data_IF_360435464558
#
_entry.id   IF_360435464558
#
_cell.length_a   1.000
_cell.length_b   1.000
_cell.length_c   1.000
_cell.angle_alpha   90.00
_cell.angle_beta   90.00
_cell.angle_gamma   90.00
#
_symmetry.space_group_name_H-M   'P 1'
#
loop_
_entity.id
_entity.type
_entity.pdbx_description
1 polymer ?
#
# COMPACT_ATOMS: atom_id res chain seq x y z
N UNK A 1 5.53 52.72 -94.84
CA UNK A 1 6.69 52.40 -94.86
C UNK A 1 6.86 51.42 -93.60
N UNK A 2 6.91 49.90 -93.81
CA UNK A 2 7.48 48.92 -93.77
C UNK A 2 8.03 48.62 -93.29
N UNK A 3 8.72 47.76 -91.99
CA UNK A 3 9.91 46.64 -91.72
C UNK A 3 9.79 46.39 -90.44
N UNK A 4 9.10 45.22 -90.24
CA UNK A 4 9.00 44.19 -89.09
C UNK A 4 10.49 43.89 -88.69
N UNK A 5 11.01 43.20 -87.27
CA UNK A 5 11.78 41.97 -86.91
C UNK A 5 12.07 42.14 -85.88
N UNK A 6 12.42 41.27 -84.85
CA UNK A 6 11.62 39.92 -84.67
C UNK A 6 11.97 38.83 -83.24
N UNK A 7 11.12 38.07 -83.31
CA UNK A 7 10.86 37.24 -81.73
C UNK A 7 13.02 36.87 -81.15
N UNK A 8 12.97 36.85 -80.26
CA UNK A 8 13.36 35.41 -79.29
C UNK A 8 13.46 35.20 -78.14
N UNK A 9 12.93 34.37 -77.83
CA UNK A 9 12.83 33.31 -76.45
C UNK A 9 14.29 32.17 -76.48
N UNK A 10 14.87 32.10 -75.30
CA UNK A 10 13.67 31.58 -74.38
C UNK A 10 14.81 31.81 -72.98
N UNK A 11 14.01 31.11 -71.38
CA UNK A 11 14.93 30.98 -70.17
C UNK A 11 14.13 30.59 -69.01
N UNK A 12 13.35 29.53 -69.08
CA UNK A 12 13.23 29.40 -67.48
C UNK A 12 14.07 28.64 -66.22
N UNK A 13 14.29 29.67 -65.73
CA UNK A 13 15.50 29.54 -64.60
C UNK A 13 15.08 28.80 -63.30
N UNK A 14 15.09 28.58 -62.53
CA UNK A 14 14.37 28.05 -61.18
C UNK A 14 14.34 29.39 -60.84
N UNK A 15 12.80 29.35 -59.59
CA UNK A 15 12.17 30.18 -58.29
C UNK A 15 13.26 28.76 -57.20
N UNK A 16 13.94 28.61 -56.87
CA UNK A 16 14.38 28.66 -55.42
C UNK A 16 14.06 29.73 -54.75
N UNK A 17 12.81 29.41 -53.70
CA UNK A 17 12.74 30.42 -52.96
C UNK A 17 13.62 30.37 -51.88
N UNK A 18 14.11 31.15 -51.17
CA UNK A 18 15.17 31.05 -50.17
C UNK A 18 14.56 30.72 -49.26
N UNK A 19 14.57 29.61 -48.15
CA UNK A 19 14.50 28.60 -46.99
C UNK A 19 14.64 30.23 -46.03
N UNK A 20 13.35 30.48 -45.34
CA UNK A 20 12.82 31.28 -44.36
C UNK A 20 14.35 30.83 -43.33
N UNK A 21 15.53 31.00 -43.33
CA UNK A 21 16.70 31.21 -42.60
C UNK A 21 15.81 31.86 -41.15
N UNK A 22 15.66 31.24 -39.95
CA UNK A 22 15.19 31.68 -39.10
C UNK A 22 16.49 32.07 -38.25
N UNK A 23 16.81 33.65 -37.96
CA UNK A 23 17.99 34.12 -37.14
C UNK A 23 18.24 32.97 -36.65
N UNK A 24 19.85 32.74 -36.13
CA UNK A 24 20.17 31.62 -35.43
C UNK A 24 20.70 32.11 -34.03
N UNK A 25 20.82 33.44 -34.07
CA UNK A 25 21.13 34.37 -32.76
C UNK A 25 19.77 34.44 -31.96
N UNK A 26 18.29 34.71 -32.92
CA UNK A 26 16.99 34.40 -32.39
C UNK A 26 16.80 32.97 -31.53
N UNK A 27 17.09 32.21 -31.95
CA UNK A 27 16.98 30.83 -32.00
C UNK A 27 17.93 30.38 -30.72
N UNK A 28 19.45 30.94 -30.56
CA UNK A 28 20.03 30.79 -29.66
C UNK A 28 19.54 31.50 -28.17
N UNK A 29 19.20 32.94 -28.53
CA UNK A 29 18.62 33.79 -27.31
C UNK A 29 17.06 32.99 -26.94
N UNK A 30 16.57 32.39 -27.85
CA UNK A 30 15.20 31.76 -27.42
C UNK A 30 15.57 30.33 -26.36
N UNK A 31 16.55 29.93 -26.44
CA UNK A 31 17.11 28.54 -25.73
C UNK A 31 17.26 29.28 -24.39
N UNK A 32 17.93 29.81 -24.54
CA UNK A 32 18.77 30.70 -23.44
C UNK A 32 17.85 30.95 -22.45
N UNK A 33 17.21 31.78 -22.94
CA UNK A 33 15.46 32.38 -22.01
C UNK A 33 14.52 30.73 -21.13
N UNK A 34 14.71 29.97 -22.29
CA UNK A 34 14.08 29.41 -21.97
C UNK A 34 14.69 27.86 -20.77
N UNK A 35 15.79 28.28 -20.53
CA UNK A 35 17.30 27.73 -19.63
C UNK A 35 16.82 28.20 -18.58
N UNK A 36 17.18 29.66 -18.86
CA UNK A 36 16.68 30.90 -17.43
C UNK A 36 15.51 30.46 -16.48
N UNK A 37 14.37 30.25 -17.39
CA UNK A 37 12.94 30.69 -17.29
C UNK A 37 12.85 28.78 -16.59
N UNK A 38 12.85 27.62 -17.25
CA UNK A 38 13.52 26.64 -16.38
C UNK A 38 14.68 26.73 -15.15
N UNK A 39 15.42 27.15 -14.85
CA UNK A 39 16.31 27.27 -14.22
C UNK A 39 16.08 28.15 -12.62
N UNK A 40 14.89 29.11 -13.02
CA UNK A 40 14.42 30.33 -12.11
C UNK A 40 12.75 29.16 -11.36
N UNK A 41 12.31 28.40 -12.58
CA UNK A 41 11.15 27.90 -12.14
C UNK A 41 11.80 26.79 -11.12
N UNK A 42 12.36 25.70 -11.37
CA UNK A 42 13.36 24.63 -10.49
C UNK A 42 13.94 25.07 -9.57
N UNK A 43 14.65 26.61 -9.17
CA UNK A 43 14.96 27.23 -7.83
C UNK A 43 13.81 27.47 -7.21
N UNK A 44 12.93 28.15 -7.66
CA UNK A 44 11.42 28.25 -7.08
C UNK A 44 10.79 27.27 -6.40
N UNK A 45 10.72 26.45 -7.23
CA UNK A 45 10.46 24.95 -6.77
C UNK A 45 11.10 24.26 -5.59
N UNK A 46 12.65 24.24 -5.28
CA UNK A 46 13.51 24.04 -4.39
C UNK A 46 13.20 24.59 -3.74
N UNK A 47 13.39 26.20 -3.79
CA UNK A 47 12.47 27.06 -2.47
C UNK A 47 11.70 26.79 -1.53
N UNK A 48 10.54 26.39 -2.75
CA UNK A 48 9.40 26.35 -2.08
C UNK A 48 9.11 25.06 -0.64
N UNK A 49 9.88 23.69 -1.73
CA UNK A 49 9.96 22.34 -0.97
C UNK A 49 11.19 22.70 0.17
N UNK A 50 11.97 23.79 0.34
CA UNK A 50 12.94 23.65 1.41
C UNK A 50 12.13 24.95 1.95
N UNK A 51 11.25 25.04 1.76
CA UNK A 51 9.97 25.79 3.21
C UNK A 51 9.10 25.07 3.56
N UNK A 52 9.08 23.94 3.04
CA UNK A 52 7.99 23.09 3.37
C UNK A 52 7.79 22.28 4.75
N UNK A 53 9.06 21.74 5.26
CA UNK A 53 9.10 21.67 6.97
C UNK A 53 9.20 22.44 7.49
N UNK A 54 10.22 23.88 7.38
CA UNK A 54 9.94 24.97 7.76
C UNK A 54 9.28 25.58 8.16
N UNK A 55 7.92 25.92 7.60
CA UNK A 55 6.54 25.89 7.89
C UNK A 55 6.30 25.60 8.91
N UNK A 56 5.86 24.17 8.62
CA UNK A 56 5.39 23.34 9.35
C UNK A 56 5.81 23.00 10.87
N UNK A 57 7.47 23.22 11.00
CA UNK A 57 7.89 23.13 12.09
C UNK A 57 7.98 24.35 12.70
N UNK A 58 7.83 25.37 12.45
CA UNK A 58 7.10 27.14 12.86
C UNK A 58 5.78 27.19 13.05
N UNK A 59 5.04 26.23 12.22
CA UNK A 59 3.39 25.82 13.19
C UNK A 59 3.28 25.48 14.21
N UNK A 60 3.94 23.93 14.27
CA UNK A 60 4.24 23.64 15.44
C UNK A 60 4.52 23.91 16.70
N UNK A 61 5.84 25.27 16.62
CA UNK A 61 6.56 25.75 17.68
C UNK A 61 5.58 26.98 18.00
N UNK A 62 4.40 27.81 17.68
CA UNK A 62 3.21 27.72 17.75
C UNK A 62 2.32 27.88 18.81
N UNK A 63 2.37 26.23 19.02
CA UNK A 63 1.28 25.68 20.18
C UNK A 63 2.21 24.76 20.85
N UNK A 64 1.37 25.21 22.06
CA UNK A 64 2.07 24.36 23.43
C UNK A 64 1.34 22.47 23.44
N UNK A 65 0.64 22.38 23.13
CA UNK A 65 -0.19 20.51 22.58
C UNK A 65 -0.51 20.64 21.40
N UNK A 66 -0.18 19.65 20.92
CA UNK A 66 -0.95 19.03 19.57
C UNK A 66 -1.34 17.71 19.79
N UNK A 67 -2.36 17.21 19.05
CA UNK A 67 -3.03 16.04 18.33
C UNK A 67 -2.57 15.50 17.33
N UNK A 68 -2.34 14.83 16.74
CA UNK A 68 -1.38 13.64 15.58
C UNK A 68 -2.65 12.99 15.37
N UNK A 69 -2.88 12.86 14.74
CA UNK A 69 -4.63 11.54 14.01
C UNK A 69 -4.17 11.37 12.49
N UNK A 70 -4.25 10.31 12.88
CA UNK A 70 -4.15 8.94 11.66
C UNK A 70 -5.16 8.92 11.01
N UNK A 71 -5.73 8.44 9.57
CA UNK A 71 -6.62 7.66 9.28
C UNK A 71 -7.51 6.65 10.06
N UNK A 72 -8.89 6.31 9.89
CA UNK A 72 -9.03 4.97 10.36
C UNK A 72 -8.50 3.73 10.10
N UNK A 73 -7.85 2.86 11.06
CA UNK A 73 -7.66 1.28 10.74
C UNK A 73 -5.73 2.02 10.20
N UNK A 74 -4.86 2.62 11.07
CA UNK A 74 -3.52 3.20 10.29
C UNK A 74 -2.87 1.83 10.14
N UNK A 75 -2.29 2.52 8.69
CA UNK A 75 -1.14 1.40 8.25
C UNK A 75 0.27 2.20 8.43
N UNK A 76 0.96 1.15 8.01
CA UNK A 76 2.25 1.86 8.60
C UNK A 76 2.98 3.10 8.23
N UNK A 77 2.68 3.44 6.67
CA UNK A 77 2.76 5.30 6.63
C UNK A 77 1.90 6.20 6.77
N UNK A 78 0.90 6.31 7.46
CA UNK A 78 0.15 6.65 9.10
C UNK A 78 0.75 6.55 10.13
N UNK A 79 1.05 5.59 10.79
CA UNK A 79 2.18 5.50 11.79
C UNK A 79 3.24 5.92 11.76
N UNK A 80 4.55 5.68 11.04
CA UNK A 80 5.35 6.34 10.46
C UNK A 80 5.67 8.29 10.40
N UNK A 81 4.73 8.25 9.83
CA UNK A 81 4.23 10.31 9.39
C UNK A 81 3.89 10.23 10.67
N UNK A 82 2.88 9.96 11.69
CA UNK A 82 2.85 10.36 13.29
C UNK A 82 4.11 10.49 13.67
N UNK A 83 4.98 9.20 13.76
CA UNK A 83 6.31 9.46 14.50
C UNK A 83 6.99 10.56 14.11
N UNK A 84 7.24 11.12 12.88
CA UNK A 84 7.44 12.17 12.51
C UNK A 84 7.06 12.98 12.97
N UNK A 85 5.86 13.63 12.63
CA UNK A 85 5.34 14.54 13.25
C UNK A 85 5.82 15.05 15.35
N UNK A 86 5.48 13.90 15.62
CA UNK A 86 5.67 13.74 17.12
C UNK A 86 7.43 14.09 17.59
N UNK A 87 8.19 13.78 16.57
CA UNK A 87 9.53 14.04 16.77
C UNK A 87 10.11 15.69 16.31
N UNK A 88 9.52 15.97 15.52
CA UNK A 88 9.39 17.53 14.84
C UNK A 88 8.64 18.15 16.09
N UNK A 89 7.54 18.11 16.58
CA UNK A 89 6.76 18.58 17.73
C UNK A 89 7.75 19.22 18.87
N UNK A 90 8.51 17.56 19.60
CA UNK A 90 9.28 17.82 20.43
C UNK A 90 10.68 18.61 20.09
N UNK A 91 10.84 18.32 18.88
CA UNK A 91 12.05 19.42 18.67
C UNK A 91 11.96 21.07 18.64
N UNK A 92 10.43 21.33 18.71
CA UNK A 92 10.37 22.57 19.15
C UNK A 92 9.52 23.06 20.51
N UNK A 93 9.45 22.28 21.41
CA UNK A 93 8.84 22.17 22.94
C UNK A 93 7.38 21.62 22.54
N UNK A 94 7.16 21.48 21.75
CA UNK A 94 5.31 20.80 21.59
C UNK A 94 5.37 19.98 21.93
N UNK A 95 4.41 19.60 23.09
CA UNK A 95 3.90 18.53 23.67
C UNK A 95 2.89 17.34 22.17
N UNK A 96 3.60 16.80 21.66
CA UNK A 96 2.36 15.41 20.85
C UNK A 96 1.91 14.31 21.04
N UNK A 97 0.54 14.37 20.63
CA UNK A 97 -0.30 12.56 21.02
C UNK A 97 -0.51 12.29 19.83
N UNK A 98 0.12 11.07 19.96
CA UNK A 98 -0.98 10.29 18.10
C UNK A 98 -1.98 9.67 18.68
N UNK A 99 -2.70 9.80 18.38
CA UNK A 99 -4.57 9.22 17.61
C UNK A 99 -4.91 8.33 16.63
N UNK A 100 -5.69 7.24 16.97
CA UNK A 100 -6.01 6.50 15.86
C UNK A 100 -7.63 6.34 15.45
N UNK A 101 -8.38 6.78 14.81
CA UNK A 101 -9.56 5.80 15.06
C UNK A 101 -9.92 4.34 15.01
N UNK A 102 -10.92 3.69 14.53
CA UNK A 102 -10.41 2.14 14.43
C UNK A 102 -9.98 1.16 14.93
N UNK A 103 -9.39 0.27 14.31
CA UNK A 103 -8.53 -0.42 14.67
C UNK A 103 -6.90 -1.12 14.45
N UNK A 104 -6.22 -1.64 14.73
CA UNK A 104 -4.42 -1.88 13.83
C UNK A 104 -4.81 -3.16 14.02
N UNK A 105 -5.17 -3.88 13.07
CA UNK A 105 -5.40 -5.66 12.51
C UNK A 105 -4.64 -5.94 11.64
N UNK A 106 -3.58 -5.11 10.86
CA UNK A 106 -2.70 -6.00 9.98
C UNK A 106 -2.21 -6.57 10.87
N UNK A 107 -1.10 -8.04 10.39
CA UNK A 107 -0.16 -8.51 11.56
C UNK A 107 1.15 -7.33 11.22
N UNK A 108 1.41 -6.59 9.93
CA UNK A 108 2.88 -6.16 10.00
C UNK A 108 2.23 -4.72 10.90
N UNK A 109 1.28 -4.16 10.75
CA UNK A 109 0.62 -3.14 11.37
C UNK A 109 1.17 -3.34 12.77
N UNK A 110 0.79 -4.06 13.12
CA UNK A 110 0.66 -4.78 14.93
C UNK A 110 2.14 -4.83 15.18
N UNK A 111 3.11 -5.83 14.28
CA UNK A 111 3.99 -5.72 14.84
C UNK A 111 5.04 -4.34 14.78
N UNK A 112 4.70 -3.06 13.62
CA UNK A 112 5.17 -2.48 13.78
C UNK A 112 5.59 -1.54 15.14
N UNK A 113 4.11 -1.63 15.77
CA UNK A 113 3.87 -0.85 16.70
C UNK A 113 4.49 -1.82 18.04
N UNK A 114 4.42 -2.95 17.91
CA UNK A 114 5.27 -3.65 19.15
C UNK A 114 6.80 -3.49 19.21
N UNK A 115 7.13 -3.08 17.84
CA UNK A 115 8.88 -3.60 17.89
C UNK A 115 9.24 -2.08 17.86
N UNK A 116 8.77 -1.21 17.45
CA UNK A 116 8.92 0.31 17.70
C UNK A 116 8.37 1.07 18.97
N UNK A 117 7.80 0.18 19.91
CA UNK A 117 6.90 1.04 20.98
C UNK A 117 6.11 2.06 20.66
N UNK A 118 5.34 1.78 19.68
CA UNK A 118 4.34 3.17 19.06
C UNK A 118 3.69 3.52 20.18
N UNK A 119 3.94 4.36 21.13
CA UNK A 119 2.53 4.60 21.94
C UNK A 119 1.22 5.66 21.36
N UNK A 120 0.31 5.25 20.68
CA UNK A 120 -1.05 6.01 19.79
C UNK A 120 -2.09 5.42 20.96
N UNK A 121 -3.01 6.55 20.84
CA UNK A 121 -4.31 6.39 21.63
C UNK A 121 -5.21 5.64 20.71
N UNK A 122 -6.30 4.99 21.06
CA UNK A 122 -7.51 4.66 20.54
C UNK A 122 -8.30 5.84 20.36
N UNK A 123 -9.06 6.40 19.10
CA UNK A 123 -10.09 7.83 19.21
C UNK A 123 -11.20 6.97 18.68
N UNK A 124 -12.56 7.35 19.47
CA UNK A 124 -13.95 7.15 19.84
C UNK A 124 -14.92 8.43 19.18
N UNK A 125 -14.24 9.30 19.81
CA UNK A 125 -15.00 10.17 20.40
C UNK A 125 -13.77 12.02 19.76
N UNK A 126 -14.48 13.02 19.51
CA UNK A 126 -13.67 13.95 19.14
C UNK A 126 -13.28 14.54 20.58
N UNK A 127 -14.11 14.61 21.61
CA UNK A 127 -13.76 14.98 22.95
C UNK A 127 -12.24 14.15 23.85
N UNK A 128 -11.80 12.92 23.30
CA UNK A 128 -11.07 12.16 24.08
C UNK A 128 -9.53 12.72 22.93
N UNK A 129 -9.50 13.90 22.34
CA UNK A 129 -8.49 14.49 21.96
C UNK A 129 -7.99 15.37 23.13
N UNK A 130 -6.71 15.43 23.51
CA UNK A 130 -5.73 16.61 24.47
C UNK A 130 -6.11 17.79 23.84
N UNK A 131 -5.50 17.91 22.58
CA UNK A 131 -5.76 19.20 21.70
C UNK A 131 -6.54 19.53 20.94
N UNK A 132 -7.22 20.32 20.36
CA UNK A 132 -7.98 21.14 19.22
C UNK A 132 -7.31 21.44 18.06
N UNK A 133 -5.84 21.57 18.49
CA UNK A 133 -5.05 21.93 17.32
C UNK A 133 -4.27 20.34 17.19
N UNK A 134 -4.90 19.83 15.83
CA UNK A 134 -5.42 18.87 14.97
C UNK A 134 -4.44 18.55 14.04
N UNK A 135 -3.11 17.94 13.81
CA UNK A 135 -2.29 17.81 12.51
C UNK A 135 -3.15 16.44 11.75
N UNK A 136 -3.23 16.46 10.55
CA UNK A 136 -3.81 15.23 9.60
C UNK A 136 -2.72 14.83 9.18
N UNK A 137 -2.00 13.21 9.13
CA UNK A 137 -1.24 12.54 8.35
C UNK A 137 -1.70 11.59 7.80
N UNK A 138 -1.10 11.31 6.37
CA UNK A 138 -1.26 10.79 6.06
C UNK A 138 -2.93 10.42 5.48
N UNK A 139 -4.10 11.29 5.62
CA UNK A 139 -5.17 11.65 5.28
C UNK A 139 -5.48 13.16 4.99
N UNK A 140 -6.48 13.45 4.45
CA UNK A 140 -6.64 14.95 4.45
C UNK A 140 -7.88 15.60 5.06
N UNK A 141 -8.81 14.58 5.27
CA UNK A 141 -10.30 14.81 6.35
C UNK A 141 -10.46 14.19 7.02
N UNK A 142 -10.65 14.22 8.69
CA UNK A 142 -10.95 14.07 9.82
C UNK A 142 -12.09 12.71 9.11
N UNK A 143 -11.94 11.43 9.90
CA UNK A 143 -13.26 10.34 9.66
C UNK A 143 -13.40 9.38 10.70
N UNK A 144 -13.91 8.14 10.75
CA UNK A 144 -13.97 7.86 11.62
C UNK A 144 -14.27 7.15 12.99
N UNK A 145 -14.71 7.97 13.51
CA UNK A 145 -14.86 8.60 15.04
C UNK A 145 -16.23 9.35 15.10
N UNK A 146 -16.61 9.33 16.24
CA UNK A 146 -17.95 10.62 16.60
C UNK A 146 -17.35 11.68 17.02
N UNK A 147 -18.09 12.97 15.80
CA UNK A 147 -17.59 14.37 16.03
C UNK A 147 -16.53 14.45 15.22
N UNK A 148 -16.17 14.23 13.70
CA UNK A 148 -15.37 13.95 13.04
C UNK A 148 -14.95 14.70 12.02
N UNK A 149 -16.19 15.22 12.13
CA UNK A 149 -16.98 16.36 10.82
C UNK A 149 -16.85 17.76 11.61
N UNK A 150 -16.96 17.67 12.56
CA UNK A 150 -16.96 19.20 13.04
C UNK A 150 -15.11 18.98 13.67
N UNK A 151 -14.23 19.06 13.79
CA UNK A 151 -12.94 18.97 13.71
C UNK A 151 -12.27 19.80 12.29
N UNK A 152 -12.17 21.25 12.73
CA UNK A 152 -10.99 22.14 11.88
C UNK A 152 -9.49 21.78 11.99
N UNK A 153 -9.02 21.21 11.16
CA UNK A 153 -7.57 20.35 11.28
C UNK A 153 -6.46 21.84 11.71
N UNK A 154 -5.53 21.50 11.97
CA UNK A 154 -4.35 22.52 12.70
C UNK A 154 -3.14 22.64 11.10
N UNK A 155 -2.95 21.57 10.72
CA UNK A 155 -2.00 21.17 9.92
C UNK A 155 -2.60 19.97 9.23
N UNK A 156 -2.43 19.72 8.11
CA UNK A 156 -2.58 18.53 6.77
C UNK A 156 -1.00 18.40 6.39
N UNK A 157 -0.99 17.24 6.52
CA UNK A 157 0.21 16.70 5.55
C UNK A 157 -0.10 14.85 5.13
N UNK A 158 -0.30 15.02 3.38
CA UNK A 158 -0.98 13.88 2.92
C UNK A 158 -0.05 13.62 1.58
N UNK A 159 -0.28 12.84 0.97
CA UNK A 159 -0.05 11.87 -0.47
C UNK A 159 -1.09 11.76 -1.40
N UNK A 160 -2.27 11.63 -0.79
CA UNK A 160 -3.61 11.45 -1.15
C UNK A 160 -4.14 12.71 -1.76
N UNK A 161 -4.73 12.21 -3.15
CA UNK A 161 -5.52 13.20 -3.28
C UNK A 161 -6.93 14.24 -2.81
N UNK A 162 -7.10 14.83 -2.71
CA UNK A 162 -8.09 15.65 -1.83
C UNK A 162 -8.35 16.95 -1.71
N UNK A 163 -8.65 17.97 -0.94
CA UNK A 163 -9.28 19.53 -1.24
C UNK A 163 -9.16 19.49 0.10
N UNK A 164 -8.56 18.61 1.41
CA UNK A 164 -8.26 18.83 2.60
C UNK A 164 -7.38 19.87 3.14
N UNK A 165 -7.51 20.73 4.16
CA UNK A 165 -7.07 21.98 4.44
C UNK A 165 -6.84 22.04 5.72
N UNK A 166 -5.41 22.66 6.64
CA UNK A 166 -5.30 22.93 7.74
C UNK A 166 -5.27 24.18 8.11
N UNK A 167 -5.81 25.13 8.92
CA UNK A 167 -5.65 26.57 9.17
C UNK A 167 -4.14 26.97 9.12
N UNK A 168 -3.25 26.34 9.46
CA UNK A 168 -2.53 26.97 9.92
C UNK A 168 -1.31 26.17 8.72
N UNK A 169 -1.32 25.09 8.28
CA UNK A 169 -0.39 24.68 7.37
C UNK A 169 -1.39 23.40 6.58
N UNK A 170 -0.52 23.37 5.18
CA UNK A 170 -1.47 22.23 4.18
C UNK A 170 -0.35 21.81 3.24
N UNK A 171 0.40 20.49 3.50
CA UNK A 171 1.24 20.46 2.37
C UNK A 171 0.78 18.84 1.95
N UNK A 172 -0.06 18.76 0.29
CA UNK A 172 -0.76 17.49 0.43
C UNK A 172 -0.16 17.33 -1.52
N UNK A 173 0.76 15.96 -1.83
CA UNK A 173 1.60 16.17 -3.07
C UNK A 173 1.05 14.59 -3.65
N UNK A 174 -0.12 14.52 -4.29
CA UNK A 174 -0.13 13.63 -4.77
C UNK A 174 0.48 12.41 -5.81
N UNK A 175 1.56 13.45 -5.75
CA UNK A 175 2.80 12.87 -6.82
C UNK A 175 3.86 11.70 -6.02
N UNK A 176 3.67 11.54 -4.76
CA UNK A 176 4.39 11.59 -3.98
C UNK A 176 3.65 9.71 -3.77
N UNK A 177 4.97 8.75 -3.85
CA UNK A 177 4.41 7.10 -3.35
C UNK A 177 4.02 6.75 -1.92
N UNK A 178 4.43 7.76 -0.84
CA UNK A 178 4.32 8.03 0.67
C UNK A 178 4.14 9.23 1.20
N UNK A 179 3.45 9.38 2.36
CA UNK A 179 3.03 10.43 3.34
C UNK A 179 4.71 10.46 4.11
N UNK A 180 5.42 9.26 4.16
CA UNK A 180 6.46 8.82 5.28
C UNK A 180 7.76 9.76 4.77
N UNK A 181 7.95 10.09 2.77
CA UNK A 181 8.42 10.14 2.26
C UNK A 181 8.72 11.98 2.48
N UNK A 182 7.91 12.68 2.52
CA UNK A 182 7.43 13.82 2.98
C UNK A 182 8.09 13.99 4.04
N UNK A 183 7.70 13.24 5.02
CA UNK A 183 8.41 14.10 6.19
C UNK A 183 9.68 13.56 6.48
N UNK A 184 9.83 12.27 5.75
CA UNK A 184 11.87 11.94 5.60
C UNK A 184 12.59 13.50 4.96
N UNK A 185 11.66 14.20 3.69
CA UNK A 185 12.07 15.05 3.29
C UNK A 185 12.40 16.71 4.46
N UNK A 186 11.07 16.86 5.29
CA UNK A 186 11.28 17.37 6.19
C UNK A 186 12.20 17.46 7.22
N UNK A 187 13.14 15.90 8.16
CA UNK A 187 13.57 16.14 8.78
C UNK A 187 15.12 16.38 8.07
N UNK A 188 15.44 16.03 6.95
CA UNK A 188 16.49 16.12 6.08
C UNK A 188 16.42 17.39 5.45
N UNK A 189 15.62 18.40 5.42
CA UNK A 189 15.77 19.42 5.15
C UNK A 189 15.76 20.41 5.94
N UNK A 190 15.60 20.05 7.35
CA UNK A 190 15.93 21.17 8.46
C UNK A 190 16.83 20.60 9.04
N UNK A 191 17.70 19.56 8.91
CA UNK A 191 19.05 18.97 9.08
C UNK A 191 19.41 17.97 10.17
N UNK A 192 18.52 17.10 10.27
CA UNK A 192 18.22 16.03 11.01
C UNK A 192 19.07 15.00 10.56
N UNK A 193 20.30 14.38 11.37
CA UNK A 193 21.18 13.51 11.06
C UNK A 193 20.89 12.04 10.69
N UNK A 194 21.52 11.33 10.15
CA UNK A 194 21.14 10.30 10.08
C UNK A 194 22.47 9.39 11.24
N UNK A 195 23.51 10.03 11.61
CA UNK A 195 25.19 9.38 12.31
C UNK A 195 25.17 10.50 13.62
N UNK A 196 25.25 9.92 14.64
CA UNK A 196 26.10 10.32 15.83
C UNK A 196 27.25 11.11 15.75
N UNK A 197 27.56 12.25 15.52
CA UNK A 197 28.71 12.96 15.35
C UNK A 197 29.73 13.67 17.01
N UNK A 198 30.89 13.39 16.89
CA UNK A 198 31.48 13.83 18.42
C UNK A 198 31.39 14.98 18.34
N UNK A 199 31.42 15.70 17.47
CA UNK A 199 31.35 17.48 17.46
C UNK A 199 29.42 17.81 17.00
N UNK A 200 28.55 16.90 17.58
CA UNK A 200 27.63 17.97 17.08
C UNK A 200 27.23 18.71 18.76
N UNK A 201 26.87 19.59 17.55
CA UNK A 201 26.10 20.85 18.97
C UNK A 201 24.83 20.71 18.99
N UNK A 202 23.97 21.47 19.78
CA UNK A 202 23.23 21.03 20.78
C UNK A 202 21.85 21.73 19.56
N UNK A 203 22.16 22.42 18.52
CA UNK A 203 21.25 22.98 17.41
C UNK A 203 20.91 21.26 16.12
N UNK A 204 21.93 20.37 16.40
CA UNK A 204 21.82 19.40 15.52
C UNK A 204 21.03 18.17 15.56
N UNK A 205 19.98 18.19 15.41
CA UNK A 205 19.34 17.12 15.54
C UNK A 205 19.95 16.23 15.07
N UNK A 206 19.65 14.35 15.59
CA UNK A 206 19.80 12.59 15.84
C UNK A 206 18.39 11.78 15.58
N UNK A 207 18.41 11.89 14.29
CA UNK A 207 17.02 11.11 13.70
C UNK A 207 16.91 9.35 14.90
N UNK A 208 16.20 9.28 15.43
CA UNK A 208 15.89 8.05 16.19
C UNK A 208 16.06 6.92 15.78
N UNK A 209 16.71 5.88 16.19
CA UNK A 209 16.78 4.53 14.84
C UNK A 209 15.35 4.09 14.67
N UNK A 210 14.43 3.95 16.01
CA UNK A 210 12.52 3.45 15.68
C UNK A 210 11.94 4.66 14.87
N UNK A 211 12.06 5.87 14.39
CA UNK A 211 11.88 6.50 13.62
C UNK A 211 11.92 6.54 12.45
N UNK A 212 13.63 6.58 12.47
CA UNK A 212 13.93 5.81 10.96
C UNK A 212 13.48 4.52 10.50
N UNK A 213 13.87 3.46 10.64
CA UNK A 213 13.02 2.44 11.05
C UNK A 213 11.24 2.49 10.47
N UNK A 214 10.66 2.77 11.01
CA UNK A 214 9.01 3.37 10.59
C UNK A 214 9.40 4.10 9.89
N UNK A 215 9.79 4.96 9.22
CA UNK A 215 9.81 5.73 8.10
C UNK A 215 10.28 5.17 7.03
N UNK A 216 11.52 4.19 6.61
CA UNK A 216 11.85 3.18 5.70
C UNK A 216 10.30 1.93 5.62
N UNK A 217 10.13 1.64 6.81
CA UNK A 217 8.96 0.75 6.47
C UNK A 217 7.61 1.17 6.05
N UNK A 218 7.27 2.45 6.48
CA UNK A 218 5.96 3.07 5.86
C UNK A 218 6.67 3.25 4.05
N UNK A 219 7.37 3.64 3.73
CA UNK A 219 7.45 4.38 2.40
C UNK A 219 7.78 2.74 1.77
N UNK A 220 8.31 2.20 2.57
CA UNK A 220 7.94 0.48 1.52
C UNK A 220 6.72 0.09 1.57
N UNK A 221 5.85 -0.18 2.37
CA UNK A 221 4.47 -0.79 2.47
C UNK A 221 3.77 -0.44 1.68
N UNK A 222 3.49 1.28 1.41
CA UNK A 222 2.91 2.50 0.75
C UNK A 222 2.87 1.86 -0.92
N UNK A 223 4.31 2.23 -1.01
CA UNK A 223 4.82 2.05 -2.59
C UNK A 223 4.76 0.33 -2.99
N UNK A 224 4.63 -0.42 -2.51
CA UNK A 224 4.68 -2.10 -2.64
C UNK A 224 5.78 -2.24 -3.02
N UNK A 225 6.78 -1.75 -1.77
CA UNK A 225 8.31 -2.18 -1.97
C UNK A 225 8.89 -1.66 -3.55
N UNK A 226 8.76 -0.81 -3.42
CA UNK A 226 8.87 0.65 -4.37
C UNK A 226 8.68 -0.21 -6.03
N UNK A 227 7.51 -0.86 -6.18
CA UNK A 227 7.25 -1.34 -7.06
C UNK A 227 5.95 -0.63 -8.04
N UNK A 228 5.37 0.53 -7.05
CA UNK A 228 3.96 0.83 -7.31
C UNK A 228 4.26 2.80 -6.99
N UNK A 229 3.44 3.26 -7.77
CA UNK A 229 3.72 5.15 -7.33
C UNK A 229 4.89 6.14 -6.93
N UNK A 230 6.14 5.06 -7.05
CA UNK A 230 7.42 5.60 -6.65
C UNK A 230 8.41 6.97 -7.30
N UNK A 231 8.29 8.04 -6.97
CA UNK A 231 8.99 8.83 -7.48
C UNK A 231 10.76 9.38 -7.21
N UNK A 232 11.30 9.82 -7.81
CA UNK A 232 12.81 9.78 -7.29
C UNK A 232 12.36 10.04 -5.24
N UNK A 233 11.67 10.72 -5.09
CA UNK A 233 11.61 11.28 -3.55
C UNK A 233 11.84 9.92 -2.09
N UNK A 234 10.82 9.33 -3.19
CA UNK A 234 10.80 7.38 -2.11
C UNK A 234 12.13 6.90 -2.32
N UNK A 235 12.69 6.99 -3.28
CA UNK A 235 14.29 6.35 -2.85
C UNK A 235 15.47 7.26 -2.19
N UNK A 236 15.01 8.37 -2.70
CA UNK A 236 15.95 9.21 -2.24
C UNK A 236 15.79 9.55 -0.16
N UNK A 237 14.07 9.32 0.26
CA UNK A 237 13.81 9.35 1.49
C UNK A 237 14.45 8.10 2.67
N UNK A 238 14.22 7.15 1.32
CA UNK A 238 14.54 5.67 2.16
C UNK A 238 15.85 5.41 1.57
N UNK A 239 16.79 6.07 1.13
CA UNK A 239 18.30 6.44 1.21
C UNK A 239 18.75 6.78 2.16
N UNK A 240 17.86 7.63 2.53
CA UNK A 240 18.50 8.79 3.43
C UNK A 240 17.84 8.26 4.95
N UNK A 241 16.37 7.57 5.54
CA UNK A 241 16.24 6.99 6.66
C UNK A 241 17.28 5.60 7.00
N UNK A 242 17.39 4.89 5.88
CA UNK A 242 18.10 3.42 5.95
C UNK A 242 19.99 3.80 6.49
N UNK A 243 20.53 4.98 6.47
CA UNK A 243 21.79 5.08 7.17
C UNK A 243 21.34 4.73 8.73
N UNK A 244 20.68 5.03 9.28
CA UNK A 244 19.86 4.84 10.64
C UNK A 244 18.80 3.29 11.13
N UNK A 245 18.21 3.20 9.96
CA UNK A 245 17.04 2.48 10.71
C UNK A 245 18.01 0.94 10.68
N UNK A 246 17.06 0.34 11.53
CA UNK A 246 17.22 -0.98 12.08
C UNK A 246 16.99 -2.58 10.57
N UNK A 247 17.81 -3.05 9.74
CA UNK A 247 16.84 -3.96 9.03
C UNK A 247 16.83 -5.12 9.96
N UNK A 248 16.96 -5.93 11.06
CA UNK A 248 16.33 -6.74 11.69
C UNK A 248 15.07 -6.49 11.65
N UNK A 249 15.03 -5.10 12.73
CA UNK A 249 13.34 -4.96 12.61
C UNK A 249 12.50 -4.68 11.73
N UNK A 250 13.04 -4.27 10.44
CA UNK A 250 12.22 -4.09 9.22
C UNK A 250 11.45 -5.76 8.68
N UNK A 251 12.42 -6.67 8.81
CA UNK A 251 12.25 -7.79 8.77
C UNK A 251 11.26 -8.30 10.02
N UNK A 252 11.78 -8.64 11.33
CA UNK A 252 10.75 -8.79 11.58
C UNK A 252 9.15 -7.95 11.57
N UNK A 253 8.95 -7.26 11.27
CA UNK A 253 7.77 -6.44 11.01
C UNK A 253 7.32 -6.76 9.17
N UNK A 254 7.85 -6.97 8.76
CA UNK A 254 7.76 -7.42 7.08
C UNK A 254 7.35 -9.44 7.50
N UNK A 255 7.56 -9.79 8.41
CA UNK A 255 7.19 -11.37 8.16
C UNK A 255 7.14 -11.47 9.74
N UNK A 256 6.00 -10.92 10.42
CA UNK A 256 5.38 -11.62 11.71
C UNK A 256 5.47 -13.05 11.76
N UNK A 257 5.46 -13.23 13.27
CA UNK A 257 5.03 -14.87 13.45
C UNK A 257 4.06 -15.13 13.32
N UNK A 258 3.26 -16.22 12.69
CA UNK A 258 2.10 -16.64 12.74
C UNK A 258 1.56 -18.03 14.17
N UNK A 259 0.61 -17.58 14.46
CA UNK A 259 0.44 -19.43 14.91
C UNK A 259 0.10 -20.27 14.23
N UNK A 260 0.01 -21.36 15.21
CA UNK A 260 -0.05 -22.77 14.28
C UNK A 260 -1.61 -22.69 14.09
N UNK A 261 -2.53 -22.19 14.71
CA UNK A 261 -3.93 -22.25 14.58
C UNK A 261 -3.89 -21.09 13.22
N UNK A 262 -3.61 -20.14 12.92
CA UNK A 262 -3.83 -19.57 11.78
C UNK A 262 -3.52 -20.32 10.47
N UNK A 263 -2.02 -20.51 10.87
CA UNK A 263 -1.40 -21.65 9.59
C UNK A 263 -2.48 -23.05 9.29
N UNK A 264 -2.86 -23.39 10.38
CA UNK A 264 -3.88 -24.57 9.85
C UNK A 264 -5.01 -23.86 9.10
N UNK A 265 -5.91 -22.81 9.66
CA UNK A 265 -6.81 -22.22 9.02
C UNK A 265 -6.41 -22.14 7.42
N UNK A 266 -5.27 -21.68 7.35
CA UNK A 266 -4.36 -21.17 5.78
C UNK A 266 -4.60 -22.31 5.10
N UNK A 267 -3.94 -23.79 5.64
CA UNK A 267 -3.81 -24.91 5.05
C UNK A 267 -4.89 -25.62 4.89
N UNK A 268 -5.98 -25.35 5.57
CA UNK A 268 -7.60 -25.73 5.70
C UNK A 268 -8.20 -25.03 4.32
N UNK A 269 -8.09 -23.42 4.67
CA UNK A 269 -8.95 -23.26 3.34
C UNK A 269 -8.16 -23.28 1.86
N UNK A 270 -7.34 -23.69 1.81
CA UNK A 270 -6.69 -24.12 0.71
C UNK A 270 -6.77 -25.71 -0.03
N UNK A 271 -6.37 -26.58 1.56
CA UNK A 271 -6.87 -27.75 0.78
C UNK A 271 -8.62 -27.64 0.38
N UNK A 272 -9.24 -27.29 1.09
CA UNK A 272 -10.93 -27.80 0.80
C UNK A 272 -11.69 -26.71 -0.09
N UNK A 273 -10.81 -25.80 -0.96
CA UNK A 273 -10.98 -25.09 -2.14
C UNK A 273 -12.03 -25.59 -2.88
N UNK A 274 -13.34 -24.92 -3.81
CA UNK A 274 -13.89 -25.32 -4.35
C UNK A 274 -13.42 -24.35 -5.23
N UNK A 275 -13.49 -23.88 -6.86
CA UNK A 275 -12.61 -23.27 -7.71
C UNK A 275 -13.77 -23.81 -9.08
N UNK A 276 -14.60 -22.85 -9.11
CA UNK A 276 -15.73 -22.51 -10.71
C UNK A 276 -15.12 -21.30 -11.57
N UNK A 277 -14.20 -21.34 -12.66
CA UNK A 277 -13.67 -21.11 -13.63
C UNK A 277 -12.53 -20.02 -12.43
N UNK A 278 -12.56 -19.06 -12.81
CA UNK A 278 -11.68 -17.80 -12.01
C UNK A 278 -12.00 -17.62 -10.58
N UNK A 279 -13.33 -18.42 -9.99
CA UNK A 279 -13.44 -17.79 -8.74
C UNK A 279 -13.51 -19.39 -7.79
N UNK A 280 -13.00 -18.48 -6.36
CA UNK A 280 -12.56 -19.68 -5.64
C UNK A 280 -13.65 -19.60 -4.29
N UNK A 281 -14.22 -20.54 -3.67
CA UNK A 281 -15.09 -20.43 -2.55
C UNK A 281 -14.75 -21.83 -1.20
N UNK A 282 -13.99 -21.14 -0.11
CA UNK A 282 -14.29 -22.45 0.82
C UNK A 282 -14.18 -21.93 1.97
N UNK A 283 -14.55 -23.14 2.92
CA UNK A 283 -14.98 -23.10 4.32
C UNK A 283 -13.55 -23.55 5.36
N UNK A 284 -13.38 -22.87 5.90
CA UNK A 284 -12.19 -23.20 6.49
C UNK A 284 -12.33 -23.70 8.48
N UNK A 285 -13.67 -24.05 8.26
CA UNK A 285 -13.83 -24.42 9.55
C UNK A 285 -13.88 -23.38 10.84
N UNK A 286 -13.59 -24.21 12.10
CA UNK A 286 -13.37 -23.62 13.18
C UNK A 286 -12.26 -22.31 13.16
N UNK A 287 -12.20 -21.15 13.32
CA UNK A 287 -11.25 -20.23 13.20
C UNK A 287 -10.59 -19.90 14.30
N UNK A 288 -9.74 -19.35 15.15
CA UNK A 288 -9.32 -18.33 15.82
C UNK A 288 -9.58 -16.96 16.05
N UNK A 289 -9.58 -16.86 14.86
CA UNK A 289 -10.20 -14.99 14.42
C UNK A 289 -10.45 -15.01 13.24
N UNK A 290 -11.51 -13.54 12.91
CA UNK A 290 -11.53 -13.28 11.70
C UNK A 290 -10.76 -12.91 10.65
N UNK A 291 -9.54 -12.20 11.35
CA UNK A 291 -8.38 -12.11 10.87
C UNK A 291 -7.50 -12.88 9.72
N UNK A 292 -7.77 -14.39 10.62
CA UNK A 292 -6.88 -15.55 9.87
C UNK A 292 -8.13 -15.83 8.63
N UNK A 293 -9.13 -15.32 8.66
CA UNK A 293 -10.55 -15.76 7.30
C UNK A 293 -10.09 -14.75 6.32
N UNK A 294 -9.67 -13.69 6.40
CA UNK A 294 -8.78 -12.80 5.90
C UNK A 294 -7.87 -12.71 5.15
N UNK A 295 -6.73 -13.33 6.19
CA UNK A 295 -5.18 -14.06 5.60
C UNK A 295 -5.26 -15.10 4.87
N UNK A 296 -6.07 -16.08 4.80
CA UNK A 296 -6.55 -17.01 3.95
C UNK A 296 -6.90 -16.42 2.30
N UNK A 297 -7.97 -15.71 2.50
CA UNK A 297 -8.78 -14.72 1.13
C UNK A 297 -7.33 -14.27 0.68
N UNK A 298 -6.58 -13.44 1.43
CA UNK A 298 -4.99 -12.83 0.09
C UNK A 298 -4.03 -13.61 -0.22
N UNK A 299 -4.23 -15.17 0.23
CA UNK A 299 -3.44 -16.07 0.03
C UNK A 299 -4.28 -16.62 -1.42
N UNK A 300 -5.37 -17.18 -1.25
CA UNK A 300 -6.11 -17.92 -2.24
C UNK A 300 -6.24 -16.82 -3.12
N UNK A 301 -6.20 -15.30 -3.48
CA UNK A 301 -6.68 -14.30 -4.18
C UNK A 301 -5.55 -14.61 -5.44
N UNK A 302 -3.60 -15.08 -4.87
CA UNK A 302 -2.36 -14.64 -5.47
C UNK A 302 -2.22 -16.20 -6.43
N UNK A 303 -3.33 -17.38 -6.45
CA UNK A 303 -3.67 -18.34 -7.41
C UNK A 303 -3.54 -18.11 -8.46
N UNK A 304 -3.01 -18.40 -9.48
CA UNK A 304 -2.76 -18.69 -10.68
C UNK A 304 -4.41 -18.73 -11.53
N UNK A 305 -4.71 -17.47 -12.45
CA UNK A 305 -5.80 -17.56 -12.88
C UNK A 305 -7.54 -17.34 -12.06
N UNK A 306 -7.63 -17.07 -10.72
CA UNK A 306 -8.27 -16.81 -9.92
C UNK A 306 -8.63 -15.13 -9.53
N UNK A 307 -9.84 -14.56 -9.91
CA UNK A 307 -10.17 -13.48 -9.74
C UNK A 307 -10.96 -12.92 -9.12
N UNK A 308 -11.25 -13.78 -8.06
CA UNK A 308 -12.57 -13.71 -6.93
C UNK A 308 -12.28 -14.78 -6.07
N UNK A 309 -12.28 -14.65 -4.96
CA UNK A 309 -12.49 -15.51 -3.58
C UNK A 309 -13.29 -15.10 -2.44
N UNK A 310 -13.60 -16.41 -2.22
CA UNK A 310 -14.59 -15.78 -0.46
C UNK A 310 -14.22 -17.22 0.31
N UNK A 311 -13.65 -16.73 1.38
CA UNK A 311 -13.55 -17.71 2.78
C UNK A 311 -14.19 -17.38 3.47
N UNK A 312 -14.87 -18.16 4.35
CA UNK A 312 -15.64 -18.44 5.32
C UNK A 312 -15.25 -19.08 6.67
N UNK A 313 -15.31 -18.64 7.33
CA UNK A 313 -14.99 -19.19 8.90
C UNK A 313 -15.44 -19.36 10.42
N UNK A 314 -15.82 -19.87 10.81
CA UNK A 314 -16.89 -19.72 11.91
C UNK A 314 -15.89 -19.63 13.41
N UNK A 315 -16.17 -18.42 13.79
CA UNK A 315 -15.53 -17.61 15.44
C UNK A 315 -16.65 -17.52 16.38
N UNK A 316 -16.36 -17.96 18.09
CA UNK A 316 -17.63 -17.71 18.96
C UNK A 316 -19.11 -18.11 18.22
N UNK A 317 -19.35 -18.64 17.22
CA UNK A 317 -20.83 -18.97 17.16
C UNK A 317 -21.42 -17.94 15.90
N UNK A 318 -20.47 -16.98 14.92
CA UNK A 318 -20.54 -16.60 14.30
C UNK A 318 -19.86 -17.04 12.97
N UNK A 319 -20.70 -17.49 11.67
CA UNK A 319 -19.81 -17.44 10.47
C UNK A 319 -19.44 -16.42 9.78
N UNK A 320 -17.71 -16.12 9.82
CA UNK A 320 -17.51 -14.72 9.19
C UNK A 320 -17.14 -15.31 7.44
N UNK A 321 -17.26 -14.07 7.08
CA UNK A 321 -16.91 -14.14 5.40
C UNK A 321 -15.80 -12.83 5.02
N UNK A 322 -14.66 -13.28 4.33
CA UNK A 322 -13.85 -12.31 3.77
C UNK A 322 -13.71 -12.49 2.19
N UNK A 323 -14.33 -11.63 1.94
CA UNK A 323 -14.31 -11.33 0.00
C UNK A 323 -13.28 -11.16 -0.37
N UNK A 324 -12.41 -11.05 -1.14
CA UNK A 324 -11.11 -11.05 -2.23
C UNK A 324 -11.69 -10.48 -3.70
N UNK A 325 -10.99 -9.29 -4.62
CA UNK A 325 -11.54 -9.54 -5.78
C UNK A 325 -10.31 -8.87 -6.48
N UNK A 326 -10.08 -9.42 -7.41
CA UNK A 326 -9.11 -8.69 -8.38
C UNK A 326 -9.66 -7.43 -9.22
N UNK A 327 -8.68 -6.21 -9.54
CA UNK A 327 -9.22 -5.20 -10.50
C UNK A 327 -10.36 -5.58 -11.74
N UNK A 328 -11.23 -4.72 -11.61
CA UNK A 328 -12.41 -5.23 -12.72
C UNK A 328 -12.76 -6.47 -12.69
N UNK A 329 -12.73 -7.48 -11.95
CA UNK A 329 -13.59 -8.75 -11.79
C UNK A 329 -14.74 -8.43 -11.56
N UNK A 330 -15.05 -8.77 -10.11
CA UNK A 330 -16.41 -8.45 -9.26
C UNK A 330 -16.23 -7.49 -8.17
N UNK A 331 -18.04 -7.00 -8.09
CA UNK A 331 -17.55 -6.55 -6.59
C UNK A 331 -18.11 -7.01 -5.99
N UNK A 332 -16.48 -7.31 -5.21
CA UNK A 332 -17.12 -8.11 -3.94
C UNK A 332 -17.98 -7.84 -2.83
N UNK A 333 -18.01 -6.82 -2.30
CA UNK A 333 -19.05 -5.86 -1.44
C UNK A 333 -20.36 -6.52 -1.83
N UNK A 334 -20.70 -5.90 -3.27
CA UNK A 334 -22.08 -6.22 -3.05
C UNK A 334 -22.55 -7.73 -3.64
N UNK A 335 -21.24 -8.74 -4.05
CA UNK A 335 -21.52 -10.14 -4.26
C UNK A 335 -21.81 -10.56 -2.64
N UNK A 336 -21.22 -10.19 -1.85
CA UNK A 336 -21.60 -10.66 -0.44
C UNK A 336 -22.94 -10.43 0.46
N UNK A 337 -23.07 -9.04 0.12
CA UNK A 337 -24.63 -8.30 0.80
C UNK A 337 -25.39 -9.24 -0.13
N UNK A 338 -25.28 -9.25 -1.54
CA UNK A 338 -26.39 -9.94 -2.32
C UNK A 338 -26.49 -11.62 -2.08
N UNK A 339 -25.47 -12.00 -1.63
CA UNK A 339 -25.57 -13.36 -1.11
C UNK A 339 -26.13 -13.80 0.39
N UNK A 340 -26.46 -13.06 0.93
CA UNK A 340 -26.79 -13.13 1.91
C UNK A 340 -27.98 -11.95 2.53
N UNK A 341 -28.45 -11.55 1.47
CA UNK A 341 -29.79 -10.61 1.39
C UNK A 341 -30.90 -11.57 1.95
N UNK A 342 -31.91 -11.37 3.16
CA UNK A 342 -33.01 -12.35 3.32
C UNK A 342 -32.89 -13.02 4.53
N UNK A 343 -31.01 -13.10 4.97
CA UNK A 343 -30.50 -13.61 6.31
C UNK A 343 -31.31 -13.24 7.40
N UNK A 344 -31.90 -13.53 8.57
CA UNK A 344 -31.65 -12.83 9.46
C UNK A 344 -30.33 -12.66 9.98
N UNK A 345 -30.38 -11.41 11.14
CA UNK A 345 -28.97 -11.31 11.51
C UNK A 345 -27.74 -11.11 11.05
N UNK A 346 -27.86 -11.23 9.61
CA UNK A 346 -26.87 -11.00 8.52
C UNK A 346 -26.32 -9.77 8.40
N UNK A 347 -24.88 -9.17 8.21
CA UNK A 347 -24.74 -8.05 7.78
C UNK A 347 -23.19 -8.50 7.08
N UNK A 348 -23.02 -8.22 5.76
CA UNK A 348 -22.12 -7.82 4.80
C UNK A 348 -22.48 -6.57 4.27
N UNK A 349 -20.75 -6.55 3.64
CA UNK A 349 -20.53 -5.11 2.63
C UNK A 349 -19.00 -5.24 2.66
N UNK A 350 -18.63 -3.51 1.81
CA UNK A 350 -17.16 -3.62 1.64
C UNK A 350 -17.19 -2.72 0.45
N UNK A 351 -15.98 -2.98 -0.33
CA UNK A 351 -15.49 -2.33 -1.44
C UNK A 351 -15.42 -3.02 -2.67
N UNK A 352 -15.26 -2.77 -4.16
CA UNK A 352 -15.74 -3.91 -5.04
C UNK A 352 -14.20 -5.07 -4.84
N UNK A 353 -13.14 -4.27 -4.28
CA UNK A 353 -11.71 -5.14 -4.15
C UNK A 353 -11.45 -6.18 -2.56
N UNK A 354 -12.71 -5.72 -1.74
CA UNK A 354 -12.32 -6.15 -0.27
C UNK A 354 -13.85 -6.13 0.24
N UNK A 355 -14.12 -7.31 0.75
CA UNK A 355 -15.90 -7.26 1.13
C UNK A 355 -15.56 -8.27 2.44
N UNK A 356 -16.07 -7.80 3.54
CA UNK A 356 -16.64 -8.30 4.79
C UNK A 356 -18.13 -9.06 5.17
N UNK A 357 -18.42 -10.20 5.73
CA UNK A 357 -19.64 -10.58 5.99
C UNK A 357 -19.70 -11.14 7.68
N UNK A 358 -20.76 -11.38 8.09
CA UNK A 358 -21.52 -11.73 9.55
C UNK A 358 -22.91 -12.61 9.18
N UNK A 359 -22.76 -13.82 9.83
CA UNK A 359 -24.13 -14.47 10.19
C UNK A 359 -23.77 -15.46 10.92
N UNK A 360 -24.77 -14.97 12.04
CA UNK A 360 -24.93 -15.79 12.95
C UNK A 360 -25.41 -17.27 12.71
N UNK A 361 -24.60 -18.39 13.46
CA UNK A 361 -24.68 -19.87 13.11
C UNK A 361 -26.03 -20.58 13.20
N UNK A 362 -26.67 -20.12 14.63
CA UNK A 362 -27.67 -20.35 15.07
C UNK A 362 -28.98 -19.88 14.02
N UNK A 363 -29.12 -18.38 13.27
CA UNK A 363 -29.93 -18.23 12.55
C UNK A 363 -29.73 -18.57 11.07
N UNK A 364 -28.60 -19.26 10.58
CA UNK A 364 -28.39 -20.06 9.40
C UNK A 364 -29.30 -21.03 9.53
N UNK A 365 -30.03 -21.77 10.77
CA UNK A 365 -30.20 -23.08 10.40
C UNK A 365 -31.95 -23.08 10.97
N UNK A 366 -32.37 -21.28 10.79
CA UNK A 366 -33.37 -21.16 10.54
C UNK A 366 -34.27 -20.51 11.65
N UNK A 367 -35.12 -19.56 11.73
CA UNK A 367 -35.89 -18.92 12.87
C UNK A 367 -37.70 -19.52 12.16
N UNK A 368 -37.81 -20.34 12.02
CA UNK A 368 -39.26 -20.81 11.59
C UNK A 368 -39.54 -21.54 10.70
N UNK A 369 -40.05 -22.15 10.12
CA UNK A 369 -40.84 -23.29 9.37
C UNK A 369 -39.83 -23.14 7.89
N UNK A 370 -39.10 -22.43 7.65
CA UNK A 370 -38.33 -22.17 6.65
C UNK A 370 -36.91 -23.61 6.89
N UNK A 371 -36.30 -23.82 6.07
CA UNK A 371 -35.07 -24.74 5.85
C UNK A 371 -34.06 -23.60 5.90
N UNK A 372 -33.38 -23.83 7.45
CA UNK A 372 -32.41 -22.87 6.86
C UNK A 372 -31.19 -22.80 5.90
N UNK A 373 -30.38 -21.71 5.70
CA UNK A 373 -29.24 -21.59 4.62
C UNK A 373 -27.81 -22.44 4.81
N UNK A 374 -27.73 -23.86 4.20
CA UNK A 374 -26.57 -24.42 4.58
C UNK A 374 -25.69 -23.29 3.98
N UNK A 375 -24.13 -23.65 4.18
CA UNK A 375 -22.60 -23.28 3.40
C UNK A 375 -22.84 -23.43 1.53
N UNK A 376 -22.84 -24.80 2.08
CA UNK A 376 -23.47 -25.30 0.79
C UNK A 376 -23.97 -24.21 -0.31
N UNK A 377 -25.57 -23.84 -0.27
CA UNK A 377 -26.10 -23.51 -1.09
C UNK A 377 -25.56 -21.39 -0.80
N UNK A 378 -24.92 -21.24 0.64
CA UNK A 378 -24.76 -19.64 0.19
C UNK A 378 -23.17 -19.85 -1.08
N UNK A 379 -22.65 -21.16 -0.98
CA UNK A 379 -21.42 -20.73 -2.32
C UNK A 379 -21.94 -21.02 -3.62
N UNK A 380 -23.13 -21.55 -3.89
CA UNK A 380 -23.96 -21.65 -4.83
C UNK A 380 -24.33 -20.55 -5.13
N UNK A 381 -24.71 -19.73 -4.51
CA UNK A 381 -25.62 -18.25 -4.49
C UNK A 381 -24.04 -17.29 -4.96
N UNK A 382 -23.34 -17.61 -4.28
CA UNK A 382 -21.62 -16.54 -4.39
C UNK A 382 -21.13 -17.01 -5.65
N UNK A 383 -21.39 -18.45 -6.21
CA UNK A 383 -20.80 -18.37 -7.85
C UNK A 383 -21.67 -17.80 -9.08
N UNK A 384 -22.92 -17.84 -8.24
CA UNK A 384 -23.84 -17.35 -9.53
C UNK A 384 -23.87 -15.74 -9.42
N UNK A 385 -23.55 -14.55 -8.82
CA UNK A 385 -23.28 -13.42 -8.52
C UNK A 385 -22.36 -13.01 -8.96
N UNK A 386 -20.92 -14.02 -8.58
CA UNK A 386 -19.67 -13.11 -8.80
C UNK A 386 -20.11 -14.11 -11.17
N UNK A 387 -20.09 -15.09 -11.51
CA UNK A 387 -20.22 -15.35 -12.64
C UNK A 387 -20.98 -14.28 -13.35
N UNK A 388 -22.31 -14.00 -12.70
CA UNK A 388 -23.34 -12.74 -13.42
C UNK A 388 -22.39 -11.36 -13.34
N UNK A 389 -21.86 -11.23 -12.51
CA UNK A 389 -20.69 -9.77 -12.38
C UNK A 389 -19.36 -9.65 -13.37
N UNK A 390 -18.78 -11.23 -13.63
CA UNK A 390 -17.81 -11.58 -14.81
C UNK A 390 -17.78 -12.45 -15.01
N UNK A 391 -18.90 -12.60 -16.23
CA UNK A 391 -19.00 -13.85 -17.40
C UNK A 391 -18.01 -14.29 -17.98
N UNK A 392 -16.35 -13.62 -18.44
CA UNK A 392 -15.35 -14.14 -18.61
C UNK A 392 -14.65 -14.84 -17.60
N UNK A 393 -15.18 -14.47 -16.28
CA UNK A 393 -14.52 -16.04 -15.10
C UNK A 393 -15.06 -16.52 -14.56
N UNK A 394 -16.30 -16.75 -15.48
CA UNK A 394 -17.17 -18.24 -15.21
C UNK A 394 -16.41 -19.70 -15.73
N UNK A 395 -16.84 -20.72 -14.62
CA UNK A 395 -16.73 -21.77 -15.63
C UNK A 395 -17.10 -22.31 -17.14
N UNK A 396 -16.21 -22.36 -17.83
CA UNK A 396 -16.47 -22.65 -19.35
C UNK A 396 -17.86 -24.14 -19.04
N UNK A 397 -18.81 -24.24 -19.47
CA UNK A 397 -19.54 -25.61 -19.55
C UNK A 397 -19.16 -26.98 -20.09
N UNK A 398 -17.93 -26.59 -20.24
CA UNK A 398 -17.46 -27.62 -21.45
C UNK A 398 -16.05 -28.48 -19.73
N UNK A 399 -15.78 -27.79 -18.87
CA UNK A 399 -14.98 -27.64 -18.03
C UNK A 399 -15.07 -28.45 -16.68
N UNK A 400 -14.54 -29.90 -16.42
CA UNK A 400 -14.86 -30.38 -15.19
C UNK A 400 -14.48 -29.34 -14.18
N UNK A 401 -15.52 -29.71 -13.21
CA UNK A 401 -15.13 -29.01 -11.42
C UNK A 401 -13.49 -29.67 -11.12
N UNK A 402 -12.55 -28.78 -10.96
CA UNK A 402 -11.18 -29.45 -10.18
C UNK A 402 -11.97 -29.66 -8.63
N UNK A 403 -11.93 -30.62 -8.91
CA UNK A 403 -11.85 -31.22 -7.49
C UNK A 403 -10.74 -31.31 -6.54
N UNK A 404 -10.83 -31.32 -5.06
CA UNK A 404 -9.76 -30.82 -4.53
C UNK A 404 -8.66 -32.67 -4.40
N UNK A 405 -7.42 -31.98 -4.91
CA UNK A 405 -6.81 -32.88 -4.68
C UNK A 405 -6.54 -34.30 -3.68
N UNK A 406 -7.14 -34.66 -3.27
CA UNK A 406 -7.27 -35.99 -2.19
C UNK A 406 -5.68 -36.13 -2.61
N UNK A 407 -4.49 -35.58 -1.43
CA UNK A 407 -3.39 -36.71 -0.90
C UNK A 407 -3.80 -37.94 -0.78
N UNK A 408 -3.94 -39.13 -1.47
CA UNK A 408 -4.35 -40.21 -1.24
C UNK A 408 -2.80 -40.18 -0.15
N UNK A 409 -3.03 -40.80 0.58
CA UNK A 409 -2.33 -41.08 1.79
C UNK A 409 -1.42 -42.48 1.23
N UNK A 410 -0.19 -42.41 0.17
CA UNK A 410 0.67 -43.75 -0.37
C UNK A 410 0.93 -43.98 1.02
N UNK A 411 0.56 -45.38 1.21
CA UNK A 411 1.30 -46.30 2.42
C UNK A 411 2.24 -46.56 1.71
N UNK A 412 3.17 -45.34 1.51
CA UNK A 412 4.97 -46.07 1.40
C UNK A 412 5.58 -45.67 2.01
N UNK A 413 5.78 -46.82 3.44
CA UNK A 413 6.63 -46.87 4.34
C UNK A 413 7.90 -47.79 3.54
N UNK A 414 8.54 -47.02 2.12
CA UNK A 414 9.68 -47.11 2.23
C UNK A 414 11.01 -47.39 2.91
N UNK A 415 11.38 -48.24 3.52
CA UNK A 415 12.91 -47.77 4.31
C UNK A 415 14.29 -46.95 3.62
N UNK A 416 14.21 -46.12 4.46
CA UNK A 416 15.16 -45.44 3.94
C UNK A 416 16.24 -46.11 4.36
N UNK A 417 16.94 -45.55 2.81
CA UNK A 417 18.44 -46.08 2.39
C UNK A 417 19.33 -45.11 2.56
N UNK A 418 20.28 -45.70 2.88
CA UNK A 418 21.54 -44.89 3.61
C UNK A 418 21.79 -43.97 2.54
N UNK A 419 22.19 -42.76 3.57
CA UNK A 419 22.67 -41.44 2.89
C UNK A 419 23.98 -41.77 2.79
N UNK A 420 24.62 -41.97 1.23
CA UNK A 420 25.79 -42.22 0.81
C UNK A 420 26.83 -40.89 1.03
N UNK A 421 27.90 -41.28 1.24
CA UNK A 421 28.96 -40.26 1.79
C UNK A 421 28.95 -38.65 1.27
N UNK A 422 29.29 -37.62 2.16
CA UNK A 422 28.83 -36.50 2.05
C UNK A 422 30.47 -36.09 1.26
N UNK A 423 31.79 -37.06 0.58
CA UNK A 423 32.24 -36.09 -0.28
C UNK A 423 31.82 -35.96 -1.38
N UNK A 424 30.93 -36.98 -2.13
CA UNK A 424 30.79 -36.55 -3.71
C UNK A 424 30.03 -35.83 -3.36
N UNK A 425 29.46 -34.92 -2.87
CA UNK A 425 28.03 -34.11 -2.70
C UNK A 425 28.98 -32.48 -3.09
N UNK A 426 30.10 -32.90 -2.34
CA UNK A 426 30.82 -31.66 -2.47
C UNK A 426 31.60 -31.50 -3.85
N UNK A 427 32.32 -32.65 -4.20
CA UNK A 427 32.86 -32.35 -5.87
C UNK A 427 32.06 -32.09 -7.29
N UNK A 428 30.71 -32.40 -6.78
CA UNK A 428 29.48 -32.06 -7.64
C UNK A 428 29.51 -30.24 -7.65
N UNK A 429 29.28 -29.63 -6.65
CA UNK A 429 29.25 -28.37 -6.09
C UNK A 429 30.34 -27.71 -6.75
N UNK A 430 31.74 -28.32 -6.47
CA UNK A 430 33.31 -27.39 -7.13
C UNK A 430 33.01 -27.23 -8.38
N UNK A 431 32.38 -28.48 -9.29
CA UNK A 431 32.31 -28.26 -10.50
C UNK A 431 31.83 -27.23 -11.06
N UNK A 432 30.45 -27.16 -10.36
CA UNK A 432 29.62 -26.03 -11.01
C UNK A 432 29.73 -24.92 -10.83
N UNK A 433 30.82 -24.50 -9.60
CA UNK A 433 31.47 -23.25 -9.21
C UNK A 433 32.57 -22.80 -10.46
N UNK A 434 33.38 -23.75 -10.64
CA UNK A 434 34.56 -23.57 -11.62
C UNK A 434 33.91 -23.26 -13.19
N UNK A 435 32.30 -23.75 -13.49
CA UNK A 435 31.78 -23.51 -14.57
C UNK A 435 31.53 -21.75 -15.01
N UNK A 436 31.23 -21.01 -13.81
CA UNK A 436 31.24 -19.49 -13.80
C UNK A 436 32.00 -18.64 -13.87
N UNK A 437 33.16 -19.04 -13.75
CA UNK A 437 34.38 -18.20 -13.91
C UNK A 437 34.61 -17.57 -15.23
N UNK A 438 34.39 -15.93 -15.94
CA UNK A 438 34.82 -15.45 -17.01
C UNK A 438 36.57 -16.04 -17.65
N UNK A 439 36.60 -16.76 -18.86
CA UNK A 439 38.36 -16.72 -18.98
C UNK A 439 38.81 -15.17 -19.02
N UNK A 440 39.67 -14.93 -18.31
CA UNK A 440 40.58 -13.39 -18.38
C UNK A 440 41.55 -13.84 -19.72
N UNK A 441 41.22 -13.67 -20.93
CA UNK A 441 41.89 -13.50 -22.20
C UNK A 441 41.51 -12.33 -23.34
N UNK A 442 42.51 -11.40 -23.66
CA UNK A 442 41.82 -10.52 -24.03
C UNK A 442 41.28 -9.02 -23.58
#
# INVERSE_FOLDING_TARGET
>A
MVVATEETLPAAAGATGPASGVDPLLLGGGIVAILVAAGVLLFLRIRAVRSGGRRFRAALAAIDEVAILTHPNPDPDALASALAVRELAASVGTEATIYYPGEIRHEENRALVAELDVEATRLRDANGLVSRDVVLVDHNQPRGFAGAGGLDPYAVVDHHPGDGEGRAFTDVRPEYGACASLLAEYLRTLGWRTEAVEDATDDDPVMPESLATALVYGIRSDTAGFTRGCTDAEFDAAAYCSRRADPDTIQRVSTPPMSAETMDVRARAVLDRVRRGSFVCTHAGQVPSPDAVAQAADDLLRMEGVRAVVVAGTCAGTLHLSGRAAEGSVDIGETLATAIEGIPMADAGGHARMGGGQLSVEHMSGLGPGDGVSVERLFESLFAIMASQDPGGAPDESAAPLTPGTVAASDTTTPATPVDDPESSMASVREAIDRLEPSSDD
#
